data_IF_726181805734
#
_entry.id   IF_726181805734
#
_cell.length_a   1.000
_cell.length_b   1.000
_cell.length_c   1.000
_cell.angle_alpha   90.00
_cell.angle_beta   90.00
_cell.angle_gamma   90.00
#
_symmetry.space_group_name_H-M   'P 1'
#
loop_
_entity.id
_entity.type
_entity.pdbx_description
1 polymer ?
#
# COMPACT_ATOMS: atom_id res chain seq x y z
N UNK A 1 1.51 3.68 10.08
CA UNK A 1 1.66 5.04 10.30
C UNK A 1 0.19 5.61 9.74
N UNK A 2 -0.09 6.34 10.57
CA UNK A 2 -1.50 7.27 9.65
C UNK A 2 -1.23 8.06 8.88
N UNK A 3 -1.83 8.42 7.60
CA UNK A 3 -1.66 9.26 6.64
C UNK A 3 -2.61 10.52 6.58
N UNK A 4 -1.23 11.86 6.39
CA UNK A 4 -2.22 13.15 6.68
C UNK A 4 -1.19 13.43 5.28
N UNK A 5 -2.17 14.26 4.48
CA UNK A 5 -1.88 15.01 3.25
C UNK A 5 -1.00 13.74 1.79
N UNK A 6 -1.23 13.11 2.04
CA UNK A 6 0.02 12.09 1.23
C UNK A 6 0.78 11.09 1.57
N UNK A 7 1.37 10.99 2.92
CA UNK A 7 2.65 10.73 3.69
C UNK A 7 2.24 10.42 4.83
N UNK A 8 2.89 9.58 5.29
CA UNK A 8 3.13 9.09 7.05
C UNK A 8 3.39 10.57 7.83
N UNK A 9 2.54 10.36 8.91
CA UNK A 9 2.12 11.47 9.99
C UNK A 9 3.90 12.12 10.30
N UNK A 10 4.16 12.95 10.70
CA UNK A 10 4.92 13.95 11.40
C UNK A 10 5.59 12.90 12.45
N UNK A 11 5.18 12.87 13.31
CA UNK A 11 5.28 12.19 14.46
C UNK A 11 6.09 10.45 14.15
N UNK A 12 5.42 10.42 13.13
CA UNK A 12 6.21 8.61 12.19
C UNK A 12 7.24 8.64 11.69
N UNK A 13 7.56 10.34 11.06
CA UNK A 13 8.83 10.81 10.65
C UNK A 13 10.00 11.15 11.73
N UNK A 14 9.55 11.65 12.36
CA UNK A 14 10.64 12.10 13.53
C UNK A 14 10.75 11.20 14.14
N UNK A 15 10.26 9.99 14.48
CA UNK A 15 10.84 8.79 15.21
C UNK A 15 11.46 7.94 13.76
N UNK A 16 11.48 7.60 12.82
CA UNK A 16 12.21 7.20 11.57
C UNK A 16 13.86 8.06 11.51
N UNK A 17 13.74 9.65 12.04
CA UNK A 17 14.79 9.93 12.04
C UNK A 17 15.80 9.61 12.75
N UNK A 18 15.14 10.12 13.84
CA UNK A 18 15.69 9.87 15.51
C UNK A 18 16.44 8.69 16.03
N UNK A 19 15.24 7.25 15.72
CA UNK A 19 15.97 6.23 15.97
C UNK A 19 17.21 5.79 15.63
N UNK A 20 17.68 5.17 16.64
CA UNK A 20 19.18 4.41 16.58
C UNK A 20 18.76 3.30 17.11
N UNK A 21 19.11 2.39 16.03
CA UNK A 21 19.33 1.26 16.15
C UNK A 21 20.40 0.34 15.73
N UNK A 22 21.24 0.25 16.52
CA UNK A 22 22.28 -0.42 15.98
C UNK A 22 23.23 -1.21 14.73
N UNK A 23 22.65 -2.19 14.69
CA UNK A 23 22.23 -3.31 13.87
C UNK A 23 21.27 -3.97 12.94
N UNK A 24 20.39 -3.15 11.84
CA UNK A 24 19.35 -3.37 11.19
C UNK A 24 18.88 -4.29 10.32
N UNK A 25 20.39 -4.86 9.34
CA UNK A 25 20.72 -5.86 8.64
C UNK A 25 20.03 -7.04 8.95
N UNK A 26 18.88 -7.04 8.04
CA UNK A 26 18.23 -8.50 7.90
C UNK A 26 17.17 -9.00 9.32
N UNK A 27 17.04 -7.89 9.71
CA UNK A 27 15.82 -7.57 10.61
C UNK A 27 14.62 -7.40 10.30
N UNK A 28 13.58 -7.98 9.87
CA UNK A 28 12.32 -7.89 9.43
C UNK A 28 11.43 -6.92 9.76
N UNK A 29 10.47 -5.91 9.01
CA UNK A 29 9.83 -4.93 9.45
C UNK A 29 8.68 -5.44 8.60
N UNK A 30 7.40 -4.72 9.17
CA UNK A 30 6.20 -5.00 8.64
C UNK A 30 5.27 -3.11 8.53
N UNK A 31 5.41 -3.24 7.51
CA UNK A 31 4.88 -1.65 7.51
C UNK A 31 3.58 -1.07 7.02
N UNK A 32 2.57 -0.59 7.76
CA UNK A 32 1.32 -0.23 7.48
C UNK A 32 1.03 1.23 7.56
N UNK A 33 0.49 1.64 6.47
CA UNK A 33 0.32 3.03 6.13
C UNK A 33 -1.83 2.72 6.37
N UNK A 34 -2.38 4.23 6.93
CA UNK A 34 -3.80 3.53 7.31
C UNK A 34 -4.30 5.22 7.23
N UNK A 35 -5.25 5.24 6.42
CA UNK A 35 -6.00 6.79 5.98
C UNK A 35 -7.63 6.43 6.02
N UNK A 36 -7.91 7.28 6.80
CA UNK A 36 -9.22 7.77 6.82
C UNK A 36 -9.89 8.27 5.97
N UNK A 37 -10.67 10.01 6.22
CA UNK A 37 -11.25 10.60 5.00
C UNK A 37 -11.84 9.65 4.14
N UNK A 38 -10.80 10.55 2.53
CA UNK A 38 -10.80 9.98 1.56
C UNK A 38 -10.44 8.95 1.09
N UNK A 39 -9.70 8.13 1.85
CA UNK A 39 -8.60 6.97 1.58
C UNK A 39 -7.42 6.71 1.28
N UNK A 40 -7.35 7.95 0.72
CA UNK A 40 -6.25 8.68 -0.65
C UNK A 40 -4.58 8.30 0.45
N UNK A 41 -3.84 8.75 -0.08
CA UNK A 41 -2.53 8.25 0.41
C UNK A 41 -1.98 7.48 0.78
N UNK A 42 -2.43 6.27 0.57
CA UNK A 42 -1.79 4.90 1.26
C UNK A 42 -0.97 4.19 0.69
N UNK A 43 -0.51 4.58 -1.04
CA UNK A 43 0.31 3.93 -1.35
C UNK A 43 1.86 4.77 -1.34
N UNK A 44 1.83 5.82 -1.18
CA UNK A 44 2.81 6.86 -0.60
C UNK A 44 3.37 6.74 0.22
N UNK A 45 2.38 6.80 1.26
CA UNK A 45 2.71 6.51 2.72
C UNK A 45 2.93 5.36 2.82
N UNK A 46 2.80 4.09 2.06
CA UNK A 46 3.65 3.03 2.82
C UNK A 46 5.10 2.67 1.54
N UNK A 47 5.21 3.31 0.67
CA UNK A 47 6.39 3.49 0.40
C UNK A 47 7.30 4.35 0.76
N UNK A 48 6.85 5.54 1.62
CA UNK A 48 7.99 6.06 2.68
C UNK A 48 8.50 5.37 3.98
N UNK A 49 7.16 4.21 4.20
CA UNK A 49 7.54 3.10 5.33
C UNK A 49 9.26 2.51 4.69
N UNK A 50 8.45 2.22 3.49
CA UNK A 50 9.44 0.68 3.03
C UNK A 50 11.12 1.25 2.74
N UNK A 51 10.81 2.71 2.23
CA UNK A 51 11.91 3.87 1.80
C UNK A 51 13.03 3.81 3.25
N UNK A 52 11.88 3.69 4.41
CA UNK A 52 12.99 3.93 5.33
C UNK A 52 13.77 2.42 6.13
N UNK A 53 12.75 0.91 5.62
CA UNK A 53 13.45 0.09 5.53
C UNK A 53 14.32 0.28 4.74
N UNK A 54 14.62 0.29 3.69
CA UNK A 54 15.17 -0.30 2.35
C UNK A 54 16.80 0.52 2.71
N UNK A 55 16.76 1.74 3.26
CA UNK A 55 18.33 2.56 3.79
C UNK A 55 18.41 1.94 5.09
N UNK A 56 17.58 1.04 6.01
CA UNK A 56 18.10 0.97 7.46
C UNK A 56 18.39 -0.89 6.84
N UNK A 57 18.57 -1.26 5.75
CA UNK A 57 18.69 -2.63 5.38
C UNK A 57 17.83 -3.83 6.66
N UNK A 58 16.93 -3.39 6.83
CA UNK A 58 15.66 -3.82 7.29
C UNK A 58 14.88 -4.69 6.18
N UNK A 59 14.37 -6.21 6.56
CA UNK A 59 13.89 -6.66 5.26
C UNK A 59 12.21 -6.61 5.89
N UNK A 60 11.47 -5.75 4.68
CA UNK A 60 10.15 -5.34 4.31
C UNK A 60 9.65 -6.57 4.07
N UNK A 61 8.58 -6.99 5.05
CA UNK A 61 7.23 -7.84 4.73
C UNK A 61 5.98 -7.09 4.70
N UNK A 62 5.44 -8.21 3.35
CA UNK A 62 3.75 -7.27 3.43
C UNK A 62 2.95 -6.10 3.36
N UNK A 63 3.53 -4.90 2.72
CA UNK A 63 3.06 -3.65 2.56
C UNK A 63 1.83 -3.53 2.56
N UNK A 64 1.55 -2.53 3.37
CA UNK A 64 -0.28 -2.96 3.81
C UNK A 64 -0.80 -1.45 4.06
N UNK A 65 -1.33 -0.90 2.64
CA UNK A 65 -1.95 0.22 3.11
C UNK A 65 -3.73 0.18 3.22
N UNK A 66 -3.87 0.44 4.64
CA UNK A 66 -5.37 0.37 4.54
C UNK A 66 -6.22 1.98 4.57
N UNK A 67 -7.25 1.44 4.14
CA UNK A 67 -8.37 2.61 3.96
C UNK A 67 -9.77 2.38 4.72
N UNK A 68 -10.54 2.99 5.39
CA UNK A 68 -11.96 3.12 6.14
C UNK A 68 -12.57 1.86 4.62
N UNK A 69 -12.50 1.53 4.05
CA UNK A 69 -13.09 0.75 3.35
C UNK A 69 -12.66 -0.44 3.27
N UNK A 70 -11.30 -0.85 3.23
CA UNK A 70 -10.47 -1.91 3.21
C UNK A 70 -10.38 -2.74 5.16
N UNK A 71 -10.09 -2.03 6.18
CA UNK A 71 -10.25 -1.67 7.32
C UNK A 71 -10.51 -3.40 8.12
N UNK A 72 -11.68 -3.69 7.87
CA UNK A 72 -11.93 -4.90 8.26
C UNK A 72 -11.82 -6.16 7.87
N UNK A 73 -11.38 -6.45 6.13
CA UNK A 73 -11.08 -7.43 5.66
C UNK A 73 -9.27 -7.37 6.01
N UNK A 74 -8.94 -6.21 6.09
CA UNK A 74 -7.46 -6.37 6.80
C UNK A 74 -7.18 -6.63 7.88
N UNK A 75 -7.64 -6.36 9.03
CA UNK A 75 -7.75 -6.52 10.45
C UNK A 75 -7.96 -8.15 10.17
N UNK A 76 -8.52 -8.64 9.82
CA UNK A 76 -8.59 -10.87 9.49
C UNK A 76 -6.99 -11.30 9.00
N UNK A 77 -6.44 -10.47 8.46
CA UNK A 77 -5.29 -10.35 7.85
C UNK A 77 -3.74 -10.14 8.67
N UNK A 78 -4.28 -9.05 9.13
CA UNK A 78 -3.18 -8.61 9.81
C UNK A 78 -2.43 -9.66 11.08
N UNK A 79 -3.04 -10.63 11.34
CA UNK A 79 -3.21 -11.62 12.56
C UNK A 79 -1.77 -12.20 11.87
N UNK A 80 -2.32 -12.82 10.83
CA UNK A 80 -1.73 -13.99 9.88
C UNK A 80 -0.26 -13.64 9.66
N UNK A 81 -0.03 -11.74 9.10
CA UNK A 81 1.19 -10.93 8.77
C UNK A 81 1.97 -10.89 9.91
N UNK A 82 1.87 -10.32 11.22
CA UNK A 82 2.47 -10.46 12.42
C UNK A 82 2.63 -11.90 12.71
N UNK A 83 2.30 -12.97 12.63
CA UNK A 83 2.77 -14.17 13.15
C UNK A 83 3.85 -14.45 11.88
N UNK A 84 3.56 -14.41 10.74
CA UNK A 84 5.08 -14.28 9.98
C UNK A 84 5.86 -13.37 10.03
N UNK A 85 6.05 -12.23 10.63
CA UNK A 85 6.74 -11.29 11.15
C UNK A 85 7.90 -11.88 12.35
N UNK A 86 6.98 -12.59 13.26
CA UNK A 86 7.60 -13.15 14.55
C UNK A 86 8.05 -14.25 14.21
N UNK A 87 7.75 -15.18 13.22
CA UNK A 87 8.26 -16.42 12.93
C UNK A 87 9.48 -16.02 12.16
N UNK A 88 9.66 -15.15 10.98
CA UNK A 88 10.59 -14.79 10.42
C UNK A 88 11.98 -14.30 11.25
N UNK A 89 11.71 -13.28 12.41
CA UNK A 89 12.16 -12.90 13.62
C UNK A 89 13.14 -14.18 14.24
N UNK A 90 12.96 -14.66 14.39
CA UNK A 90 13.63 -16.05 14.85
C UNK A 90 15.09 -15.76 14.76
N UNK A 91 15.48 -15.17 13.33
CA UNK A 91 16.77 -15.42 12.63
C UNK A 91 16.87 -14.56 11.72
N UNK A 92 18.01 -13.50 11.77
CA UNK A 92 17.86 -12.23 11.10
C UNK A 92 18.24 -12.68 10.00
N UNK A 93 18.19 -12.62 8.52
CA UNK A 93 18.89 -12.86 7.20
C UNK A 93 19.48 -11.05 7.22
N UNK A 94 20.62 -11.19 6.63
CA UNK A 94 21.18 -10.30 6.50
C UNK A 94 20.99 -9.94 4.66
N UNK A 95 20.82 -8.93 4.33
CA UNK A 95 21.26 -8.23 2.62
C UNK A 95 22.76 -9.09 2.38
N UNK A 96 23.08 -9.82 1.48
CA UNK A 96 24.60 -10.13 0.98
C UNK A 96 24.74 -8.32 0.66
N UNK A 97 24.33 -8.02 -0.44
CA UNK A 97 24.63 -6.98 -1.01
C UNK A 97 23.54 -6.30 -1.73
N UNK A 98 23.95 -5.17 -2.52
CA UNK A 98 23.33 -3.80 -2.47
C UNK A 98 21.79 -4.84 -3.59
N UNK A 99 22.35 -5.55 -4.81
CA UNK A 99 21.49 -6.41 -5.63
C UNK A 99 20.45 -7.24 -5.06
N UNK A 100 20.86 -8.09 -4.01
CA UNK A 100 19.58 -8.79 -2.90
C UNK A 100 18.72 -7.74 -2.16
N UNK A 101 19.23 -6.80 -2.07
CA UNK A 101 18.48 -5.79 -1.39
C UNK A 101 17.37 -5.38 -2.18
N UNK A 102 17.93 -4.33 -3.52
CA UNK A 102 16.99 -4.14 -4.70
C UNK A 102 16.09 -5.28 -4.82
N UNK A 103 16.52 -6.28 -5.50
CA UNK A 103 15.48 -7.15 -6.04
C UNK A 103 14.43 -7.90 -5.13
N UNK A 104 14.88 -7.63 -3.66
CA UNK A 104 13.59 -8.24 -2.66
C UNK A 104 12.71 -6.86 -2.53
N UNK A 105 12.88 -5.57 -2.81
CA UNK A 105 12.04 -4.42 -2.53
C UNK A 105 11.37 -4.48 -4.26
N UNK A 106 12.18 -4.83 -4.95
CA UNK A 106 11.21 -4.80 -6.36
C UNK A 106 9.88 -5.72 -6.89
N UNK A 107 10.16 -6.77 -6.01
CA UNK A 107 9.21 -7.93 -5.85
C UNK A 107 8.19 -7.12 -4.57
N UNK A 108 7.94 -5.99 -3.92
CA UNK A 108 7.33 -6.12 -2.82
C UNK A 108 5.86 -4.99 -4.00
N UNK A 109 4.37 -5.41 -3.26
CA UNK A 109 3.13 -5.16 -3.91
C UNK A 109 3.71 -3.04 -3.56
N UNK A 110 2.61 -2.82 -3.86
CA UNK A 110 2.38 -1.23 -4.16
C UNK A 110 3.38 -0.31 -4.04
N UNK A 111 4.86 -0.90 -4.08
CA UNK A 111 5.75 0.38 -4.13
C UNK A 111 6.55 1.06 -5.35
N UNK A 112 5.92 0.10 -6.40
CA UNK A 112 5.77 1.01 -7.82
C UNK A 112 4.36 2.05 -8.09
N UNK A 113 3.42 1.59 -7.19
CA UNK A 113 1.66 2.32 -7.76
C UNK A 113 2.06 4.04 -7.68
N UNK A 114 1.57 4.02 -8.99
CA UNK A 114 1.40 5.53 -8.88
C UNK A 114 -0.51 6.03 -8.13
N UNK A 115 -0.46 7.50 -8.47
CA UNK A 115 -1.70 7.70 -7.98
C UNK A 115 -2.90 7.38 -8.84
N UNK A 116 -3.02 6.65 -10.12
CA UNK A 116 -3.66 6.16 -11.02
C UNK A 116 -3.98 4.54 -10.32
N UNK A 117 -3.10 4.04 -9.80
CA UNK A 117 -2.87 2.48 -9.12
C UNK A 117 -3.62 2.60 -8.08
N UNK A 118 -3.05 4.18 -7.19
CA UNK A 118 -4.19 4.47 -5.67
C UNK A 118 -5.49 4.17 -6.22
N UNK A 119 -5.97 5.21 -6.55
CA UNK A 119 -7.07 5.40 -7.28
C UNK A 119 -7.72 4.16 -7.84
N UNK A 120 -7.33 3.05 -8.75
CA UNK A 120 -7.97 1.57 -8.70
C UNK A 120 -8.05 0.83 -7.68
N UNK A 121 -7.32 0.95 -6.76
CA UNK A 121 -7.05 -0.06 -5.26
C UNK A 121 -8.31 0.72 -4.53
N UNK A 122 -7.94 2.07 -4.57
CA UNK A 122 -9.80 2.26 -3.44
C UNK A 122 -11.14 2.26 -4.00
N UNK A 123 -11.23 1.77 -5.75
CA UNK A 123 -12.22 1.61 -6.50
C UNK A 123 -12.58 0.12 -6.10
N UNK A 124 -10.88 -0.75 -6.59
CA UNK A 124 -11.69 -2.52 -5.72
C UNK A 124 -12.44 -2.22 -4.33
N UNK A 125 -11.83 -1.70 -3.49
CA UNK A 125 -12.34 -1.36 -1.80
C UNK A 125 -13.58 -1.14 -1.76
N UNK A 126 -13.77 -0.15 -2.60
CA UNK A 126 -15.41 0.46 -2.51
C UNK A 126 -16.42 -0.38 -3.48
N UNK A 127 -15.86 -1.17 -4.45
CA UNK A 127 -16.75 -1.93 -4.91
C UNK A 127 -17.24 -3.29 -4.28
N UNK A 128 -16.02 -3.96 -2.92
CA UNK A 128 -16.29 -4.95 -2.41
C UNK A 128 -17.46 -4.15 -1.12
N UNK A 129 -17.37 -2.93 -0.90
CA UNK A 129 -18.36 -2.66 -0.05
C UNK A 129 -19.52 -2.35 -0.16
N UNK A 130 -19.83 -1.80 -1.62
CA UNK A 130 -20.78 -1.07 -2.17
C UNK A 130 -22.07 -1.87 -2.97
N UNK A 131 -22.05 -3.48 -2.46
CA UNK A 131 -23.06 -4.15 -3.04
C UNK A 131 -24.47 -3.75 -3.12
N UNK A 132 -24.96 -3.54 -2.39
CA UNK A 132 -26.25 -2.54 -2.11
C UNK A 132 -26.58 -1.11 -3.24
N UNK A 133 -25.34 -0.52 -3.65
CA UNK A 133 -25.56 0.71 -4.88
C UNK A 133 -25.85 0.11 -5.87
N UNK A 134 -27.11 1.02 -6.19
CA UNK A 134 -27.59 1.03 -7.70
C UNK A 134 -26.42 1.25 -8.11
N UNK A 135 -25.27 2.17 -8.48
CA UNK A 135 -24.37 2.58 -8.89
C UNK A 135 -23.39 2.07 -8.91
N UNK A 136 -23.28 0.93 -8.60
CA UNK A 136 -22.21 -0.72 -8.72
C UNK A 136 -21.68 -0.58 -9.71
N UNK A 137 -22.97 -1.46 -10.89
CA UNK A 137 -22.94 -1.47 -12.09
C UNK A 137 -22.16 -0.78 -12.91
N UNK A 138 -22.39 0.61 -12.65
CA UNK A 138 -21.74 1.69 -13.64
C UNK A 138 -20.03 1.68 -13.30
N UNK A 139 -20.31 1.76 -11.85
CA UNK A 139 -18.86 2.02 -11.49
C UNK A 139 -17.62 0.71 -11.99
N UNK A 140 -18.25 -0.52 -11.63
CA UNK A 140 -17.36 -2.06 -12.10
C UNK A 140 -17.05 -1.70 -13.57
N UNK A 141 -18.41 -1.02 -14.53
CA UNK A 141 -18.11 -0.88 -16.02
C UNK A 141 -16.94 -0.07 -16.13
N UNK A 142 -16.30 1.36 -15.53
CA UNK A 142 -15.74 2.25 -15.35
C UNK A 142 -14.07 1.54 -14.84
N UNK A 143 -14.50 0.72 -13.87
CA UNK A 143 -13.18 -0.30 -13.38
C UNK A 143 -12.43 -0.60 -14.46
N UNK A 144 -13.25 -1.43 -15.31
CA UNK A 144 -12.58 -2.70 -15.82
C UNK A 144 -12.49 -1.83 -17.02
N UNK A 145 -12.89 -0.92 -17.93
CA UNK A 145 -12.43 -0.16 -18.99
C UNK A 145 -11.37 0.24 -18.39
N UNK A 146 -11.10 0.82 -17.29
CA UNK A 146 -9.63 1.42 -17.01
C UNK A 146 -8.60 0.79 -16.43
N UNK A 147 -8.93 -0.60 -16.30
CA UNK A 147 -7.75 -1.72 -16.17
C UNK A 147 -7.57 -2.05 -17.72
N UNK A 148 -8.63 -2.12 -18.74
CA UNK A 148 -7.94 -2.66 -20.05
C UNK A 148 -7.27 -1.97 -20.89
N UNK A 149 -7.51 -0.83 -20.41
CA UNK A 149 -6.57 0.40 -21.12
C UNK A 149 -4.91 0.20 -20.45
N UNK A 150 -4.79 0.40 -19.11
CA UNK A 150 -3.70 0.14 -18.79
C UNK A 150 -2.62 -1.48 -18.91
N UNK A 151 -3.78 -2.53 -19.23
CA UNK A 151 -3.21 -3.59 -20.00
C UNK A 151 -2.65 -3.23 -21.39
N UNK A 152 -3.36 -2.39 -22.08
CA UNK A 152 -3.19 -1.85 -23.32
C UNK A 152 -1.81 -0.84 -23.54
N UNK A 153 -1.34 -0.65 -22.34
CA UNK A 153 -0.24 0.76 -21.90
C UNK A 153 -1.00 2.08 -21.82
N UNK A 154 -2.10 2.10 -22.12
CA UNK A 154 -2.91 3.34 -22.11
C UNK A 154 -3.41 3.94 -21.32
N UNK A 155 -2.39 4.27 -20.31
CA UNK A 155 -2.22 4.85 -18.75
C UNK A 155 -2.72 5.77 -18.85
N UNK A 156 -3.01 6.93 -19.91
CA UNK A 156 -3.50 8.38 -20.08
C UNK A 156 -5.05 8.22 -19.93
N UNK A 157 -5.42 7.66 -20.80
CA UNK A 157 -6.52 7.26 -21.48
C UNK A 157 -7.50 6.60 -20.30
N UNK A 158 -6.74 5.77 -19.43
CA UNK A 158 -7.33 5.15 -18.30
C UNK A 158 -7.89 6.24 -16.91
N UNK A 159 -7.06 7.19 -16.57
CA UNK A 159 -7.02 7.97 -16.07
C UNK A 159 -8.43 8.44 -15.40
N UNK A 160 -9.16 9.26 -16.68
CA UNK A 160 -11.11 9.36 -16.68
C UNK A 160 -11.90 8.19 -16.29
N UNK A 161 -11.38 7.04 -16.46
CA UNK A 161 -12.19 5.87 -16.34
C UNK A 161 -11.98 5.32 -15.14
N UNK A 162 -10.92 5.68 -14.36
CA UNK A 162 -10.63 5.14 -12.97
C UNK A 162 -11.08 6.34 -11.88
N UNK A 163 -10.91 7.52 -12.30
CA UNK A 163 -11.60 8.46 -11.63
C UNK A 163 -13.16 8.55 -11.28
N UNK A 164 -13.78 8.23 -12.59
CA UNK A 164 -15.45 8.28 -12.59
C UNK A 164 -15.92 7.32 -11.81
N UNK A 165 -14.97 5.86 -12.08
CA UNK A 165 -15.29 4.62 -11.41
C UNK A 165 -15.50 4.93 -9.52
N UNK A 166 -14.33 5.85 -9.04
CA UNK A 166 -14.07 6.37 -7.83
C UNK A 166 -15.27 7.37 -7.49
N UNK A 167 -15.90 8.47 -8.46
CA UNK A 167 -16.51 9.35 -7.99
C UNK A 167 -17.94 8.49 -7.93
N UNK A 168 -18.37 7.89 -8.46
CA UNK A 168 -19.15 6.92 -8.32
C UNK A 168 -19.86 6.44 -7.06
N UNK A 169 -18.97 5.82 -6.75
CA UNK A 169 -18.99 4.71 -5.82
C UNK A 169 -18.39 5.29 -4.36
N UNK A 170 -18.28 6.59 -4.29
CA UNK A 170 -17.28 7.52 -3.39
C UNK A 170 -18.82 7.96 -2.42
N UNK A 171 -19.01 9.15 -3.66
CA UNK A 171 -20.66 9.82 -3.20
C UNK A 171 -21.44 8.95 -4.07
#
# INVERSE_FOLDING_TARGET
APVYYGDISGLTKDFMDIVSISNANGKYGLGISIAGGTGKGLCLAVQSIYSFFYHRQIRGIDPTPVSRFNFKKIQERLYASGKKLAELSQEAKPFQNLWDRIEHYEKLPYLKHTFLDEILLLVEQLIGISANKPALAKAKQEYEIAKSLINQGKRLDSVKHAVKAYDTLYF
#
